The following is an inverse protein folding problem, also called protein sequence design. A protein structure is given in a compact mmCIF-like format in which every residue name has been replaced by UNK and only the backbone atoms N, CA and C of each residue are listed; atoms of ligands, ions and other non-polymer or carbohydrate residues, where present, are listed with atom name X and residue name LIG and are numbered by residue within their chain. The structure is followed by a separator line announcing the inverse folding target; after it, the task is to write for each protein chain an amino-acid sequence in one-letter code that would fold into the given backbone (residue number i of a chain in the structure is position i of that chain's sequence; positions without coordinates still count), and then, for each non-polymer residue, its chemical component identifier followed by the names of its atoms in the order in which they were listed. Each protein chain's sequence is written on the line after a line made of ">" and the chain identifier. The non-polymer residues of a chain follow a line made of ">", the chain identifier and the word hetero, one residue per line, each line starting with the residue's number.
data_IF_824432949684
#
_entry.id   IF_824432949684
#
_cell.length_a   1.000
_cell.length_b   1.000
_cell.length_c   1.000
_cell.angle_alpha   90.00
_cell.angle_beta   90.00
_cell.angle_gamma   90.00
#
_symmetry.space_group_name_H-M   'P 1'
#
loop_
_entity.id
_entity.type
_entity.pdbx_description
1 polymer ?
#
# COMPACT_ATOMS: atom_id res chain seq x y z
N UNK A 1 -22.34 -9.83 -17.93
CA UNK A 1 -22.19 -9.21 -16.47
C UNK A 1 -21.49 -8.07 -16.96
N UNK A 2 -21.60 -6.91 -16.54
CA UNK A 2 -21.00 -5.66 -16.69
C UNK A 2 -19.28 -5.85 -16.78
N UNK A 3 -19.25 -4.69 -18.22
CA UNK A 3 -17.85 -4.80 -18.70
C UNK A 3 -17.39 -3.60 -17.48
N UNK A 4 -18.03 -2.89 -17.61
CA UNK A 4 -17.05 -1.73 -16.22
C UNK A 4 -16.73 -2.24 -14.89
N UNK A 5 -17.51 -3.45 -14.23
CA UNK A 5 -17.03 -3.88 -13.28
C UNK A 5 -15.50 -4.25 -13.04
N UNK A 6 -15.27 -5.17 -14.34
CA UNK A 6 -14.08 -5.78 -14.74
C UNK A 6 -13.19 -5.02 -15.06
N UNK A 7 -13.32 -3.69 -16.04
CA UNK A 7 -12.57 -2.14 -16.25
C UNK A 7 -11.96 -2.05 -14.93
N UNK A 8 -12.69 -1.66 -13.89
CA UNK A 8 -12.65 -0.87 -12.49
C UNK A 8 -11.52 -1.96 -11.98
N UNK A 9 -12.13 -2.90 -11.71
CA UNK A 9 -10.75 -4.07 -11.09
C UNK A 9 -9.83 -4.35 -11.64
N UNK A 10 -9.35 -3.80 -12.95
CA UNK A 10 -8.38 -4.21 -13.49
C UNK A 10 -7.50 -3.07 -13.53
N UNK A 11 -7.91 -2.07 -13.64
CA UNK A 11 -7.72 -0.55 -13.46
C UNK A 11 -7.33 -0.62 -11.94
N UNK A 12 -7.85 -0.92 -11.08
CA UNK A 12 -7.06 -0.49 -9.71
C UNK A 12 -6.28 -1.60 -9.18
N UNK A 13 -6.37 -2.84 -9.83
CA UNK A 13 -5.00 -3.88 -9.96
C UNK A 13 -3.64 -3.48 -10.38
N UNK A 14 -4.06 -2.60 -11.80
CA UNK A 14 -2.85 -1.93 -12.26
C UNK A 14 -2.46 -1.05 -11.15
N UNK A 15 -3.06 -0.59 -11.07
CA UNK A 15 -2.50 1.39 -9.62
C UNK A 15 -2.43 0.46 -8.42
N UNK A 16 -2.53 -0.52 -7.53
CA UNK A 16 -2.11 -0.92 -6.85
C UNK A 16 -0.99 -2.07 -6.94
N UNK A 17 -1.06 -2.27 -7.85
CA UNK A 17 0.21 -3.59 -8.23
C UNK A 17 1.30 -2.63 -8.47
N UNK A 18 1.45 -1.54 -9.28
CA UNK A 18 2.75 -0.59 -9.96
C UNK A 18 2.99 0.37 -9.03
N UNK A 19 1.74 0.74 -8.45
CA UNK A 19 2.37 1.97 -7.38
C UNK A 19 3.46 2.29 -6.11
N UNK A 20 2.82 0.60 -5.52
CA UNK A 20 3.67 0.28 -4.88
C UNK A 20 5.04 -0.21 -5.47
N UNK A 21 5.16 -0.84 -6.47
CA UNK A 21 6.55 -0.96 -6.98
C UNK A 21 7.53 0.07 -7.42
N UNK A 22 6.61 1.38 -8.24
CA UNK A 22 7.49 2.55 -8.50
C UNK A 22 7.80 3.39 -7.09
N UNK A 23 7.10 3.26 -6.04
CA UNK A 23 7.27 4.49 -4.66
C UNK A 23 8.39 3.07 -3.52
N UNK A 24 8.22 1.89 -3.74
CA UNK A 24 9.44 0.71 -3.46
C UNK A 24 10.66 1.10 -3.77
N UNK A 25 11.03 0.79 -5.48
CA UNK A 25 12.25 1.86 -5.97
C UNK A 25 12.65 2.67 -5.76
N UNK A 26 11.52 3.65 -5.72
CA UNK A 26 11.58 5.36 -5.69
C UNK A 26 12.79 5.43 -4.01
N UNK A 27 12.14 4.78 -2.92
CA UNK A 27 12.98 4.80 -1.75
C UNK A 27 14.46 3.88 -2.09
N UNK A 28 14.80 3.74 -3.05
CA UNK A 28 16.61 3.87 -3.18
C UNK A 28 16.91 4.58 -3.95
N UNK A 29 16.00 5.29 -5.15
CA UNK A 29 16.72 6.69 -5.46
C UNK A 29 16.57 7.91 -5.17
N UNK A 30 15.47 7.93 -4.49
CA UNK A 30 15.07 9.62 -3.51
C UNK A 30 14.70 10.67 -4.71
N UNK A 31 14.07 9.65 -5.87
CA UNK A 31 13.48 10.91 -7.02
C UNK A 31 12.60 11.53 -6.66
N UNK A 32 11.93 10.89 -6.25
CA UNK A 32 10.46 12.31 -5.19
C UNK A 32 10.61 12.73 -4.21
N UNK A 33 11.34 12.40 -3.08
CA UNK A 33 11.41 12.71 -2.26
C UNK A 33 12.54 12.03 -1.64
N UNK A 34 13.18 12.35 -0.68
CA UNK A 34 13.76 11.78 0.65
C UNK A 34 12.80 11.15 1.74
N UNK A 35 12.91 9.83 1.16
CA UNK A 35 11.81 8.88 2.18
C UNK A 35 12.15 8.84 3.89
N UNK A 36 13.46 9.10 4.05
CA UNK A 36 13.85 8.76 5.09
C UNK A 36 13.53 9.82 6.76
N UNK A 37 12.71 11.49 5.54
CA UNK A 37 12.29 12.45 7.21
C UNK A 37 10.80 11.75 7.14
N UNK A 38 10.27 10.75 6.56
CA UNK A 38 8.57 10.03 6.88
C UNK A 38 9.42 9.58 7.98
N UNK A 39 10.48 8.83 8.54
CA UNK A 39 10.71 8.08 9.85
C UNK A 39 10.78 9.27 11.05
N UNK A 40 10.31 8.91 12.10
CA UNK A 40 9.79 9.97 13.14
C UNK A 40 11.91 10.10 13.69
N UNK A 41 11.90 11.08 14.41
CA UNK A 41 12.96 10.63 15.46
C UNK A 41 13.21 9.75 16.30
N UNK A 42 12.28 9.80 17.01
CA UNK A 42 11.81 8.79 18.23
C UNK A 42 11.86 7.58 17.77
N UNK A 43 11.11 7.01 16.11
CA UNK A 43 11.59 5.92 16.13
C UNK A 43 12.79 5.33 15.35
N UNK A 44 13.44 6.51 14.85
CA UNK A 44 14.93 6.13 14.43
C UNK A 44 15.74 5.94 15.43
N UNK A 45 15.96 6.51 16.47
CA UNK A 45 16.28 6.07 17.51
C UNK A 45 16.46 4.56 18.45
N UNK A 46 15.29 4.05 17.86
CA UNK A 46 15.16 2.27 17.98
C UNK A 46 15.45 1.32 17.15
N UNK A 47 15.74 1.94 16.31
CA UNK A 47 16.81 1.41 14.94
C UNK A 47 18.15 1.04 14.93
N UNK A 48 18.38 -0.18 14.78
CA UNK A 48 19.77 -0.56 14.72
C UNK A 48 20.63 -0.12 13.87
N UNK A 49 20.15 0.78 12.83
CA UNK A 49 21.01 0.86 11.35
C UNK A 49 19.90 2.45 11.11
N UNK A 50 20.47 3.00 10.68
CA UNK A 50 19.88 4.53 9.48
C UNK A 50 18.85 4.36 9.41
N UNK A 51 17.98 5.71 9.10
CA UNK A 51 16.65 5.71 8.58
C UNK A 51 16.60 5.27 7.03
N UNK A 52 17.71 5.69 6.73
CA UNK A 52 17.50 5.77 5.40
C UNK A 52 17.54 4.00 4.76
N UNK A 53 18.37 3.11 5.44
CA UNK A 53 18.27 1.78 5.54
C UNK A 53 17.08 1.03 5.86
N UNK A 54 16.37 1.52 7.13
CA UNK A 54 14.76 1.27 6.97
C UNK A 54 14.36 1.52 6.05
N UNK A 55 14.52 2.37 5.32
CA UNK A 55 13.38 2.91 4.23
C UNK A 55 13.67 1.90 2.91
N UNK A 56 14.97 1.65 2.60
CA UNK A 56 15.26 0.61 1.92
C UNK A 56 14.75 -0.34 1.99
N UNK A 57 14.69 -1.30 2.94
CA UNK A 57 13.91 -2.56 3.43
C UNK A 57 12.38 -2.73 3.48
N UNK A 58 11.85 -0.88 3.81
CA UNK A 58 10.21 -1.13 3.59
C UNK A 58 10.21 -1.11 1.40
N UNK A 59 10.93 -0.48 1.04
CA UNK A 59 11.06 -0.21 -0.50
C UNK A 59 10.98 -1.80 -0.95
N UNK A 60 11.67 -2.47 -0.35
CA UNK A 60 11.57 -3.68 -0.44
C UNK A 60 10.24 -4.77 -0.59
N UNK A 61 9.41 -4.74 0.55
CA UNK A 61 8.61 -5.06 1.08
C UNK A 61 7.49 -4.69 0.44
N UNK A 62 7.28 -2.97 -0.47
CA UNK A 62 6.30 -2.68 -1.31
C UNK A 62 6.34 -2.91 -2.67
N UNK A 63 7.42 -3.35 -2.94
CA UNK A 63 7.56 -3.83 -4.18
C UNK A 63 7.17 -5.26 -4.89
N UNK A 64 7.56 -6.07 -3.55
CA UNK A 64 7.09 -7.22 -2.85
C UNK A 64 5.33 -7.57 -3.00
N UNK A 65 4.95 -6.49 -2.50
CA UNK A 65 3.43 -6.35 -2.31
C UNK A 65 2.78 -5.64 -3.80
N UNK A 66 3.55 -4.98 -4.08
CA UNK A 66 2.97 -4.50 -5.48
C UNK A 66 2.86 -5.91 -6.23
N UNK A 67 4.30 -6.95 -6.68
CA UNK A 67 3.88 -7.79 -7.41
C UNK A 67 2.69 -9.20 -6.46
N UNK A 68 2.85 -9.23 -5.30
CA UNK A 68 1.40 -9.45 -4.87
C UNK A 68 0.28 -9.35 -4.82
N UNK A 69 0.01 -8.48 -5.51
CA UNK A 69 -1.06 -7.65 -6.11
C UNK A 69 -1.62 -8.16 -7.45
N UNK A 70 -0.27 -8.27 -8.12
CA UNK A 70 -0.57 -8.67 -9.71
C UNK A 70 -0.95 -9.99 -10.16
N UNK A 71 -0.01 -11.11 -9.05
CA UNK A 71 0.04 -12.18 -8.82
C UNK A 71 -1.45 -12.79 -8.19
N UNK A 72 -1.87 -12.54 -6.82
CA UNK A 72 -2.79 -12.68 -6.27
C UNK A 72 -3.57 -11.91 -5.96
N UNK A 73 -4.37 -11.11 -6.38
CA UNK A 73 -4.62 -9.81 -6.41
C UNK A 73 -5.79 -9.16 -5.02
N UNK A 74 -6.54 -10.71 -4.65
CA UNK A 74 -7.41 -10.45 -3.59
C UNK A 74 -6.76 -10.43 -2.25
N UNK A 75 -5.52 -11.04 -1.93
CA UNK A 75 -4.46 -11.33 -1.41
C UNK A 75 -3.58 -9.84 -1.04
N UNK A 76 -3.00 -9.87 -2.45
CA UNK A 76 -2.16 -8.09 -1.97
C UNK A 76 -3.18 -7.63 -2.02
N UNK A 77 -4.51 -6.94 -2.43
CA UNK A 77 -4.95 -6.24 -1.96
C UNK A 77 -5.52 -5.84 -0.74
N UNK A 78 -5.85 -7.01 -0.49
CA UNK A 78 -5.56 -7.11 1.44
C UNK A 78 -4.60 -6.52 2.32
N UNK A 79 -3.51 -6.97 1.82
CA UNK A 79 -2.31 -6.81 2.31
C UNK A 79 -1.65 -5.29 2.42
N UNK A 80 -1.93 -4.52 0.86
CA UNK A 80 -1.81 -3.21 0.72
C UNK A 80 -2.55 -2.42 1.23
N UNK A 81 -4.10 -2.61 1.44
CA UNK A 81 -4.97 -1.77 2.50
C UNK A 81 -4.48 -1.66 4.21
N UNK A 82 -4.29 -2.85 4.77
CA UNK A 82 -3.73 -3.08 5.89
C UNK A 82 -2.72 -2.56 6.46
N UNK A 83 -1.43 -2.54 5.20
CA UNK A 83 -0.19 -1.54 5.50
C UNK A 83 -0.35 -0.17 5.03
N UNK A 84 -1.40 0.38 4.22
CA UNK A 84 -1.74 2.09 4.08
C UNK A 84 -2.53 2.35 5.42
N UNK A 85 -3.61 1.27 5.78
CA UNK A 85 -3.78 2.08 7.39
C UNK A 85 -2.89 1.91 8.00
N UNK A 86 -1.80 1.10 8.39
CA UNK A 86 -0.81 1.28 9.41
C UNK A 86 0.09 2.14 9.28
N UNK A 87 0.21 2.76 8.30
CA UNK A 87 1.20 4.03 7.82
C UNK A 87 0.36 5.32 8.35
N UNK A 88 -1.00 5.35 7.52
CA UNK A 88 -1.72 6.44 7.98
C UNK A 88 -1.94 6.87 9.75
N UNK A 89 -1.97 5.52 10.42
CA UNK A 89 -2.21 5.58 11.72
C UNK A 89 -1.34 5.87 12.47
N UNK A 90 0.01 5.07 11.92
CA UNK A 90 1.29 6.12 12.64
C UNK A 90 1.63 7.68 12.12
N UNK A 91 1.05 8.35 11.31
CA UNK A 91 1.32 9.84 11.12
C UNK A 91 -0.10 10.54 11.87
N UNK A 92 -1.06 9.80 11.76
CA UNK A 92 -2.00 10.53 12.81
C UNK A 92 -1.46 10.60 14.37
N UNK A 93 -0.82 9.50 14.25
CA UNK A 93 -0.35 9.32 16.30
C UNK A 93 0.89 10.03 16.28
N UNK A 94 1.44 10.64 15.38
CA UNK A 94 2.61 11.38 15.31
C UNK A 94 2.22 13.13 15.14
N UNK A 95 0.64 13.08 14.65
CA UNK A 95 0.69 14.47 14.38
C UNK A 95 1.76 15.03 13.32
N UNK A 96 2.29 14.64 12.31
CA UNK A 96 3.22 14.83 11.14
C UNK A 96 2.28 14.16 9.85
N UNK A 97 2.02 15.00 8.76
CA UNK A 97 1.74 14.77 7.55
C UNK A 97 0.67 14.13 7.46
N UNK A 98 -0.44 14.82 8.25
CA UNK A 98 -2.10 14.73 8.67
C UNK A 98 -2.52 14.73 7.19
N UNK A 99 -2.29 14.98 6.44
CA UNK A 99 -2.79 15.51 4.61
C UNK A 99 -2.52 13.90 4.36
N UNK A 100 -1.10 13.64 4.30
CA UNK A 100 -0.95 12.25 3.94
C UNK A 100 -1.53 11.08 4.51
N UNK A 101 -1.68 11.29 5.63
CA UNK A 101 -2.42 9.95 6.20
C UNK A 101 -3.83 9.89 5.73
N UNK A 102 -4.65 11.39 5.84
CA UNK A 102 -6.02 10.84 5.11
C UNK A 102 -5.75 10.69 3.81
N UNK A 103 -5.02 10.66 2.69
CA UNK A 103 -5.10 9.91 1.75
C UNK A 103 -4.58 9.01 1.78
N UNK A 104 -3.80 8.32 2.60
CA UNK A 104 -3.34 6.59 2.82
C UNK A 104 -4.81 6.03 3.03
N UNK A 105 -5.71 6.79 4.07
CA UNK A 105 -6.53 5.96 4.11
C UNK A 105 -7.41 5.71 3.04
N UNK A 106 -7.74 6.94 2.44
CA UNK A 106 -8.48 6.81 1.13
C UNK A 106 -7.97 5.76 0.33
N UNK A 107 -6.78 5.76 0.00
CA UNK A 107 -5.92 4.40 -1.05
C UNK A 107 -6.34 3.20 -0.41
N UNK A 108 -6.13 3.36 0.92
CA UNK A 108 -6.90 1.86 1.68
C UNK A 108 -8.03 1.30 1.31
N UNK A 109 -8.88 2.18 1.45
CA UNK A 109 -10.21 1.79 1.24
C UNK A 109 -10.59 1.48 -0.02
N UNK A 110 -9.89 1.86 -0.91
CA UNK A 110 -9.71 1.56 -2.68
C UNK A 110 -9.28 0.20 -2.43
N UNK A 111 -8.14 0.34 -2.30
CA UNK A 111 -7.39 -1.20 -2.13
C UNK A 111 -8.55 -2.14 -1.23
N UNK A 112 -8.76 -1.78 -0.65
CA UNK A 112 -10.19 -3.04 0.51
C UNK A 112 -11.43 -3.23 -1.16
N UNK A 113 -11.95 -2.42 -1.09
CA UNK A 113 -12.44 -2.65 -2.42
C UNK A 113 -12.20 -3.28 -3.86
N UNK A 114 -11.26 -3.10 -3.70
CA UNK A 114 -10.34 -4.04 -4.76
C UNK A 114 -10.24 -5.30 -4.02
N UNK A 115 -10.08 -5.78 -3.27
CA UNK A 115 -10.37 -6.65 -2.61
C UNK A 115 -11.50 -7.62 -2.66
N UNK A 116 -12.63 -7.03 -1.98
CA UNK A 116 -13.46 -6.92 -2.20
C UNK A 116 -14.34 -7.62 -3.34
N UNK A 117 -14.08 -7.13 -4.30
CA UNK A 117 -14.39 -6.79 -5.94
C UNK A 117 -13.66 -7.99 -6.50
N UNK A 118 -12.52 -8.69 -6.15
CA UNK A 118 -11.46 -10.00 -6.62
C UNK A 118 -11.79 -11.17 -5.49
N UNK A 119 -13.16 -11.26 -4.79
CA UNK A 119 -14.18 -11.89 -3.93
C UNK A 119 -14.46 -12.81 -5.18
N UNK A 120 -14.40 -14.58 -5.13
CA UNK A 120 -15.14 -15.40 -5.81
C UNK A 120 -16.81 -15.17 -5.48
N UNK A 121 -17.23 -14.36 -6.02
CA UNK A 121 -18.76 -15.18 -5.70
C UNK A 121 -19.26 -16.45 -6.11
N UNK A 122 -19.03 -17.30 -5.18
CA UNK A 122 -19.01 -18.71 -5.35
C UNK A 122 -19.80 -19.51 -4.19
N UNK A 123 -20.74 -18.84 -3.17
CA UNK A 123 -21.14 -19.05 -2.05
C UNK A 123 -22.43 -18.89 -1.87
N UNK A 124 -22.66 -17.98 -2.42
CA UNK A 124 -24.63 -17.22 -2.37
C UNK A 124 -25.32 -17.41 -3.23
N UNK A 125 -25.55 -19.10 -4.19
CA UNK A 125 -26.24 -19.95 -4.99
C UNK A 125 -26.57 -21.38 -4.53
N UNK A 126 -25.71 -22.00 -3.16
CA UNK A 126 -26.33 -22.85 -2.51
C UNK A 126 -26.55 -22.66 -1.11
N UNK A 127 -28.19 -22.42 -1.17
CA UNK A 127 -29.04 -22.62 0.20
C UNK A 127 -30.05 -22.07 -0.43
#
# INVERSE_FOLDING_TARGET
>A
MNSNLHSVKDILKYTFGLVPIVAGLDKFTNILVDWSQYVSEGFASMLPFEPSAFMMIVGVIEVIAGILVLTKTRIGAYVVSVWLVSIAITLLLSWNYVDVAVRDLVMAIAAFSLAKLSENKSKAASN
#
